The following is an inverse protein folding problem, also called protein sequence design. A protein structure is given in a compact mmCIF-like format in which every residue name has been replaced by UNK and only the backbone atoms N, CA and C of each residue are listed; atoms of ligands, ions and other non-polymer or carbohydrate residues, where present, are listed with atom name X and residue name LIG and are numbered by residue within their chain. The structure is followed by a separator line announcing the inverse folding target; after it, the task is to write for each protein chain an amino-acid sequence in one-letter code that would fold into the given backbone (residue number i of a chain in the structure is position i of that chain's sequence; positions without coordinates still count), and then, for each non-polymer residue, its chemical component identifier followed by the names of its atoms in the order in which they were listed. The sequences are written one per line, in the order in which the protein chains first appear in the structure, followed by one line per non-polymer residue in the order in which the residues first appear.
data_IF_902339363791
#
_entry.id   IF_902339363791
#
_cell.length_a   1.000
_cell.length_b   1.000
_cell.length_c   1.000
_cell.angle_alpha   90.00
_cell.angle_beta   90.00
_cell.angle_gamma   90.00
#
_symmetry.space_group_name_H-M   'P 1'
#
loop_
_entity.id
_entity.type
_entity.pdbx_description
1 polymer ?
#
# COMPACT_ATOMS: atom_id res chain seq x y z
N UNK A 1 -12.40 -11.61 -2.17
CA UNK A 1 -11.78 -11.86 -3.05
C UNK A 1 -12.02 -9.98 -3.37
N UNK A 2 -12.70 -9.86 -3.02
CA UNK A 2 -13.16 -8.20 -4.21
C UNK A 2 -12.40 -7.51 -4.14
N UNK A 3 -12.38 -7.18 -2.01
CA UNK A 3 -11.60 -6.31 -1.12
C UNK A 3 -10.32 -6.43 -1.50
N UNK A 4 -9.72 -8.04 -1.67
CA UNK A 4 -8.48 -8.29 -1.82
C UNK A 4 -7.65 -7.64 -3.00
N UNK A 5 -8.64 -7.93 -3.99
CA UNK A 5 -8.53 -7.34 -5.56
C UNK A 5 -8.47 -6.17 -5.41
N UNK A 6 -8.63 -5.01 -4.35
CA UNK A 6 -8.66 -3.64 -5.10
C UNK A 6 -7.82 -3.30 -4.31
N UNK A 7 -7.30 -4.07 -2.64
CA UNK A 7 -5.97 -3.92 -2.07
C UNK A 7 -4.63 -4.59 -2.64
N UNK A 8 -4.65 -4.99 -3.22
CA UNK A 8 -3.42 -5.58 -4.71
C UNK A 8 -3.37 -4.85 -5.71
N UNK A 9 -4.38 -4.56 -6.20
CA UNK A 9 -4.48 -3.24 -7.38
C UNK A 9 -3.68 -2.33 -7.24
N UNK A 10 -4.45 -1.31 -5.88
CA UNK A 10 -3.68 -0.17 -5.43
C UNK A 10 -2.59 -0.51 -4.97
N UNK A 11 -2.10 -1.66 -3.97
CA UNK A 11 -0.42 -1.91 -3.57
C UNK A 11 0.34 -1.74 -4.88
N UNK A 12 0.16 -2.20 -6.51
CA UNK A 12 0.55 -2.38 -7.24
C UNK A 12 1.16 -0.87 -8.07
N UNK A 13 -0.21 -0.39 -8.15
CA UNK A 13 -0.84 0.72 -8.63
C UNK A 13 0.37 1.88 -8.20
N UNK A 14 0.51 1.84 -6.61
CA UNK A 14 1.24 3.03 -6.01
C UNK A 14 2.50 2.56 -5.99
N UNK A 15 3.19 1.60 -6.31
CA UNK A 15 4.73 0.90 -6.39
C UNK A 15 5.29 1.56 -7.27
N UNK A 16 6.28 2.83 -6.85
CA UNK A 16 7.14 3.12 -7.57
C UNK A 16 8.17 2.62 -7.99
N UNK A 17 8.50 2.21 -9.28
CA UNK A 17 9.09 0.88 -9.84
C UNK A 17 11.04 1.85 -10.23
N UNK A 18 10.77 3.15 -10.53
CA UNK A 18 12.08 4.19 -10.65
C UNK A 18 13.09 3.56 -8.80
N UNK A 19 12.09 3.87 -8.14
CA UNK A 19 12.83 4.11 -6.39
C UNK A 19 12.48 2.41 -6.35
N UNK A 20 11.78 1.57 -6.59
CA UNK A 20 11.80 0.32 -6.39
C UNK A 20 12.83 -0.96 -6.93
N UNK A 21 13.39 -0.34 -8.33
CA UNK A 21 13.95 -0.76 -8.52
C UNK A 21 15.99 -1.47 -8.70
N UNK A 22 16.37 -0.60 -7.79
CA UNK A 22 17.49 -0.66 -6.81
C UNK A 22 17.53 -2.02 -6.11
N UNK A 23 16.27 -2.02 -5.46
CA UNK A 23 16.06 -3.25 -4.61
C UNK A 23 14.69 -4.36 -4.85
N UNK A 24 14.64 -4.33 -6.26
CA UNK A 24 13.78 -4.76 -6.67
C UNK A 24 14.28 -6.68 -6.62
N UNK A 25 14.72 -7.04 -6.31
CA UNK A 25 16.06 -8.27 -6.80
C UNK A 25 16.14 -8.84 -4.88
N UNK A 26 16.40 -7.77 -4.21
CA UNK A 26 16.19 -8.76 -2.50
C UNK A 26 14.06 -8.54 -2.33
N UNK A 27 13.62 -7.83 -2.63
CA UNK A 27 12.35 -7.61 -2.06
C UNK A 27 11.82 -8.34 -2.73
N UNK A 28 11.87 -9.25 -4.20
CA UNK A 28 11.66 -10.32 -4.69
C UNK A 28 11.77 -11.76 -4.11
N UNK A 29 13.01 -11.56 -3.82
CA UNK A 29 13.79 -12.69 -2.73
C UNK A 29 12.74 -13.21 -1.34
N UNK A 30 12.87 -12.14 -1.29
CA UNK A 30 11.68 -11.50 0.40
C UNK A 30 10.52 -12.41 0.42
N UNK A 31 10.11 -11.82 -1.12
CA UNK A 31 8.52 -12.06 -1.19
C UNK A 31 8.46 -13.20 -1.78
N UNK A 32 9.26 -14.54 -2.23
CA UNK A 32 9.47 -15.89 -2.37
C UNK A 32 9.83 -16.85 -1.86
N UNK A 33 11.35 -16.83 -1.58
CA UNK A 33 12.00 -17.20 -0.65
C UNK A 33 11.78 -16.93 0.88
N UNK A 34 11.87 -15.56 1.13
CA UNK A 34 10.96 -15.38 2.55
C UNK A 34 9.54 -15.81 2.83
N UNK A 35 8.43 -16.07 2.09
CA UNK A 35 7.69 -16.09 2.19
C UNK A 35 8.00 -17.50 2.10
N UNK A 36 8.72 -18.96 1.08
CA UNK A 36 8.38 -19.82 1.46
C UNK A 36 9.52 -20.90 2.67
N UNK A 37 10.58 -19.59 3.45
CA UNK A 37 10.94 -19.88 4.42
C UNK A 37 10.00 -19.72 5.46
N UNK A 38 9.27 -18.73 5.78
CA UNK A 38 8.33 -18.40 6.55
C UNK A 38 7.10 -19.21 7.03
N UNK A 39 6.82 -20.06 6.07
CA UNK A 39 5.94 -21.05 5.57
C UNK A 39 6.32 -21.85 6.52
N UNK A 40 7.45 -22.88 5.95
CA UNK A 40 8.06 -24.20 6.88
C UNK A 40 8.27 -24.11 8.15
N UNK A 41 8.75 -22.98 8.43
CA UNK A 41 9.59 -23.01 9.67
C UNK A 41 8.26 -22.40 10.55
N UNK A 42 7.08 -22.02 9.91
CA UNK A 42 5.71 -21.98 11.19
C UNK A 42 5.32 -23.27 11.26
N UNK A 43 5.11 -23.64 9.77
CA UNK A 43 4.29 -25.24 9.61
C UNK A 43 4.83 -26.24 10.31
N UNK A 44 6.33 -26.22 10.31
CA UNK A 44 7.13 -27.13 11.09
C UNK A 44 6.92 -26.85 12.53
N UNK A 45 7.04 -26.10 13.19
CA UNK A 45 6.88 -25.73 14.22
C UNK A 45 5.39 -26.03 15.03
N UNK A 46 4.30 -25.48 14.22
CA UNK A 46 2.98 -26.25 14.50
C UNK A 46 2.98 -27.87 14.61
N UNK A 47 3.33 -28.41 13.51
CA UNK A 47 3.42 -29.73 13.56
C UNK A 47 4.00 -30.15 14.81
N UNK A 48 5.26 -29.52 15.23
CA UNK A 48 5.98 -30.29 16.47
C UNK A 48 5.96 -29.90 17.55
N UNK A 49 4.79 -28.89 17.69
CA UNK A 49 4.63 -28.54 19.24
C UNK A 49 3.01 -28.98 19.56
N UNK A 50 2.32 -28.64 18.75
CA UNK A 50 1.18 -29.20 19.10
C UNK A 50 0.33 -29.99 18.61
N UNK A 51 1.27 -30.87 17.91
CA UNK A 51 1.16 -32.81 17.40
C UNK A 51 -0.49 -32.40 16.46
N UNK A 52 -0.78 -31.13 15.44
CA UNK A 52 -1.31 -30.96 14.79
C UNK A 52 -1.02 -32.09 13.24
N UNK A 53 -1.66 -31.75 12.56
CA UNK A 53 -1.43 -32.92 11.43
C UNK A 53 -0.34 -32.37 10.62
N UNK A 54 0.32 -32.96 9.71
CA UNK A 54 1.41 -32.16 8.97
C UNK A 54 0.80 -31.26 7.95
N UNK A 55 -0.08 -31.28 7.33
CA UNK A 55 -1.09 -30.90 6.07
C UNK A 55 -1.59 -29.89 6.89
N UNK A 56 -2.55 -29.70 8.12
CA UNK A 56 -2.63 -28.69 8.18
C UNK A 56 -2.04 -27.91 9.06
N UNK A 57 -1.24 -28.19 9.60
CA UNK A 57 0.53 -27.55 10.24
C UNK A 57 0.89 -26.49 9.21
N UNK A 58 1.67 -27.63 7.91
CA UNK A 58 1.44 -26.72 6.83
C UNK A 58 0.24 -25.65 5.98
N UNK A 59 -0.75 -25.97 6.47
CA UNK A 59 -1.59 -24.63 5.98
C UNK A 59 -1.75 -23.61 6.87
N UNK A 60 -1.39 -23.85 7.76
CA UNK A 60 -1.59 -22.49 8.44
C UNK A 60 -0.32 -21.80 8.53
N UNK A 61 0.68 -22.43 8.31
CA UNK A 61 2.08 -21.77 7.95
C UNK A 61 2.44 -20.85 6.66
N UNK A 62 1.31 -21.74 5.65
CA UNK A 62 0.81 -21.21 4.10
C UNK A 62 0.15 -19.68 4.60
N UNK A 63 -0.82 -19.82 5.06
CA UNK A 63 -1.82 -18.59 5.12
C UNK A 63 -1.08 -17.47 6.37
N UNK A 64 -0.47 -18.05 7.09
CA UNK A 64 0.03 -17.01 7.76
C UNK A 64 1.68 -16.20 7.41
N UNK A 65 1.94 -16.96 6.53
CA UNK A 65 3.27 -16.14 5.51
C UNK A 65 3.14 -15.11 4.85
N UNK A 66 2.04 -14.76 4.55
CA UNK A 66 1.81 -13.49 3.79
C UNK A 66 1.96 -12.16 4.97
N UNK A 67 2.59 -11.01 4.53
CA UNK A 67 2.51 -10.08 5.47
C UNK A 67 1.88 -8.94 4.60
N UNK A 68 1.68 -7.53 5.84
CA UNK A 68 0.45 -6.54 5.21
C UNK A 68 1.74 -5.11 5.37
N UNK A 69 2.65 -5.01 4.53
CA UNK A 69 2.89 -3.42 4.62
C UNK A 69 1.72 -1.99 4.81
N UNK A 70 0.75 -2.15 3.35
CA UNK A 70 -0.09 -1.19 4.38
C UNK A 70 -0.65 -0.48 5.52
N UNK A 71 -0.36 -1.70 6.44
CA UNK A 71 -1.02 -1.34 7.99
C UNK A 71 0.18 -0.92 8.22
N UNK A 72 1.68 -0.88 8.06
CA UNK A 72 2.41 -0.78 8.59
C UNK A 72 2.82 0.79 8.04
N UNK A 73 2.50 1.33 7.07
CA UNK A 73 2.67 2.42 6.03
C UNK A 73 1.94 3.38 6.71
N UNK A 74 0.74 2.81 7.38
CA UNK A 74 -0.76 3.45 7.30
C UNK A 74 0.25 4.04 9.56
N UNK A 75 0.39 3.21 9.72
CA UNK A 75 0.90 3.58 11.16
C UNK A 75 2.09 4.53 11.35
N UNK A 76 3.31 4.46 10.31
CA UNK A 76 4.14 4.94 10.12
C UNK A 76 3.77 6.71 9.55
N UNK A 77 2.98 6.80 8.65
CA UNK A 77 2.23 8.04 8.22
C UNK A 77 1.63 8.40 9.34
N UNK A 78 0.42 7.89 10.28
CA UNK A 78 0.12 8.24 11.14
C UNK A 78 0.96 9.47 12.11
N UNK A 79 1.65 8.86 12.28
CA UNK A 79 2.95 9.18 13.33
C UNK A 79 4.02 10.65 12.97
N UNK A 80 3.58 10.80 11.21
CA UNK A 80 4.95 11.52 10.75
C UNK A 80 5.99 10.97 10.43
N UNK A 81 5.98 9.55 10.38
CA UNK A 81 7.68 8.87 10.43
C UNK A 81 8.08 8.67 9.13
N UNK A 82 9.36 9.10 8.82
CA UNK A 82 9.78 8.76 7.57
C UNK A 82 10.81 7.26 7.58
N UNK A 83 11.34 6.54 6.75
CA UNK A 83 11.85 5.35 6.77
C UNK A 83 13.40 5.95 6.03
N UNK A 84 14.87 5.58 6.47
CA UNK A 84 15.41 5.98 6.15
C UNK A 84 16.10 4.62 4.61
N UNK A 85 16.58 5.85 3.75
CA UNK A 85 17.15 4.43 2.64
C UNK A 85 15.97 4.45 2.04
N UNK A 86 16.00 2.98 0.99
CA UNK A 86 15.44 1.88 0.32
C UNK A 86 14.30 1.24 1.25
N UNK A 87 14.11 1.47 2.37
CA UNK A 87 13.52 0.09 3.21
C UNK A 87 12.14 0.61 3.13
N UNK A 88 11.48 1.66 2.70
CA UNK A 88 10.11 1.41 2.43
C UNK A 88 9.61 0.93 1.14
N UNK A 89 10.35 1.21 -0.03
CA UNK A 89 10.44 0.27 -1.45
C UNK A 89 10.51 -0.98 -1.30
N UNK A 90 12.03 -1.69 -0.70
CA UNK A 90 11.55 -2.59 -0.26
C UNK A 90 10.41 -3.64 0.73
N UNK A 91 10.26 -2.95 1.48
CA UNK A 91 8.89 -3.51 2.04
C UNK A 91 7.54 -3.65 1.61
N UNK A 92 7.08 -2.46 0.88
CA UNK A 92 6.41 -2.20 -0.40
C UNK A 92 6.03 -3.23 -0.97
N UNK A 93 7.18 -3.47 -1.63
CA UNK A 93 7.35 -4.56 -3.27
C UNK A 93 6.91 -5.88 -2.39
N UNK A 94 8.02 -6.43 -1.24
CA UNK A 94 7.77 -7.17 -0.51
C UNK A 94 6.33 -7.72 0.28
N UNK A 95 5.66 -6.69 0.27
CA UNK A 95 4.50 -7.31 0.25
C UNK A 95 3.43 -7.05 -0.38
N UNK A 96 3.35 -6.30 -1.25
CA UNK A 96 2.43 -6.96 -2.55
C UNK A 96 2.98 -8.00 -3.62
N UNK A 97 4.23 -8.38 -3.36
CA UNK A 97 4.06 -9.77 -3.71
C UNK A 97 3.70 -11.02 -3.54
N UNK A 98 4.24 -10.93 -1.95
CA UNK A 98 4.10 -12.23 -1.39
C UNK A 98 2.67 -12.80 -0.93
N UNK A 99 1.65 -12.04 -0.96
CA UNK A 99 0.21 -12.32 -1.05
C UNK A 99 0.13 -13.54 -2.38
N UNK A 100 0.56 -12.76 -3.54
CA UNK A 100 -0.08 -13.92 -4.52
C UNK A 100 1.21 -15.17 -4.11
N UNK A 101 1.90 -15.54 -3.62
CA UNK A 101 3.26 -16.68 -3.50
C UNK A 101 2.01 -17.21 -2.13
N UNK A 102 1.90 -16.76 -1.01
CA UNK A 102 1.05 -17.23 -0.19
C UNK A 102 -0.16 -17.69 -0.07
N UNK A 103 -1.18 -17.26 -1.32
CA UNK A 103 -2.00 -17.53 -1.48
C UNK A 103 -1.62 -19.09 -2.93
N UNK A 104 -0.63 -19.24 -3.47
CA UNK A 104 -0.13 -20.25 -4.38
C UNK A 104 0.33 -21.45 -3.41
N UNK A 105 1.31 -21.45 -2.26
CA UNK A 105 1.29 -21.83 -1.02
C UNK A 105 0.09 -22.52 -0.66
N UNK A 106 -1.35 -22.03 -0.20
CA UNK A 106 -2.34 -22.50 0.53
C UNK A 106 -2.92 -23.37 -0.78
N UNK A 107 -2.75 -22.91 -1.95
CA UNK A 107 -3.76 -24.09 -2.98
C UNK A 107 -3.12 -25.19 -2.96
N UNK A 108 -1.53 -25.25 -3.04
CA UNK A 108 -0.83 -26.18 -3.08
C UNK A 108 -1.13 -27.18 -1.99
N UNK A 109 -1.29 -26.78 -0.59
CA UNK A 109 -1.75 -27.40 0.34
C UNK A 109 -2.98 -28.13 0.12
N UNK A 110 -3.87 -26.98 0.29
CA UNK A 110 -5.64 -27.61 -0.16
C UNK A 110 -5.54 -28.85 -1.16
N UNK A 111 -4.40 -28.90 -2.17
CA UNK A 111 -4.89 -29.15 -3.06
C UNK A 111 -4.20 -31.09 -3.15
N UNK A 112 -2.85 -31.00 -2.10
CA UNK A 112 -2.13 -32.37 -1.33
C UNK A 112 -3.57 -33.01 -0.23
N UNK A 113 -4.13 -31.81 0.53
CA UNK A 113 -5.48 -32.39 1.36
C UNK A 113 -6.79 -33.04 0.44
N UNK A 114 -6.98 -32.57 -0.74
CA UNK A 114 -7.93 -33.10 -1.83
C UNK A 114 -7.50 -34.20 -1.98
N UNK A 115 -6.46 -35.08 -1.82
CA UNK A 115 -5.62 -36.38 -2.66
C UNK A 115 -5.23 -35.69 -4.05
N UNK A 116 -4.62 -34.64 -4.27
CA UNK A 116 -4.06 -34.29 -5.79
C UNK A 116 -2.60 -34.55 -5.55
N UNK A 117 -2.39 -35.62 -6.86
CA UNK A 117 -1.25 -35.99 -6.77
C UNK A 117 -0.03 -34.74 -7.53
N UNK A 118 1.42 -35.34 -6.99
CA UNK A 118 2.45 -34.13 -7.10
C UNK A 118 2.36 -33.94 -8.96
N UNK A 119 2.28 -34.56 -9.78
CA UNK A 119 1.89 -34.63 -10.98
C UNK A 119 1.04 -33.21 -11.20
N UNK A 120 0.28 -33.36 -10.54
CA UNK A 120 -0.71 -31.97 -11.12
C UNK A 120 -0.51 -30.97 -10.54
N UNK A 121 0.69 -30.76 -9.13
CA UNK A 121 1.11 -29.66 -8.43
C UNK A 121 1.86 -28.50 -9.83
N UNK A 122 2.90 -29.17 -10.55
CA UNK A 122 3.81 -28.98 -10.77
C UNK A 122 2.97 -27.91 -12.36
N UNK A 123 2.65 -28.32 -12.87
CA UNK A 123 1.37 -27.35 -13.47
C UNK A 123 0.67 -26.83 -13.49
N UNK A 124 -0.12 -26.28 -12.21
CA UNK A 124 -0.97 -25.50 -11.39
C UNK A 124 0.31 -24.78 -10.98
N UNK A 125 1.38 -24.59 -10.37
CA UNK A 125 2.73 -23.55 -10.31
C UNK A 125 2.64 -23.02 -11.11
N UNK A 126 2.99 -23.50 -12.33
CA UNK A 126 3.36 -23.23 -13.74
C UNK A 126 2.28 -22.34 -14.54
N UNK A 127 1.31 -22.52 -14.34
CA UNK A 127 0.00 -21.90 -14.99
C UNK A 127 -0.53 -20.74 -14.08
N UNK A 128 -0.38 -20.95 -12.85
CA UNK A 128 -0.76 -20.16 -12.21
C UNK A 128 0.25 -18.79 -12.01
N UNK A 129 1.07 -18.82 -11.82
CA UNK A 129 2.77 -17.70 -12.37
C UNK A 129 2.68 -17.50 -13.86
N UNK A 130 2.61 -18.21 -14.96
CA UNK A 130 2.76 -17.80 -16.07
C UNK A 130 1.65 -17.46 -16.48
N UNK A 131 0.03 -17.60 -16.31
CA UNK A 131 -1.43 -16.97 -16.83
C UNK A 131 -1.14 -15.41 -15.54
N UNK A 132 -0.96 -15.89 -14.52
CA UNK A 132 -1.01 -14.28 -13.83
C UNK A 132 0.05 -13.47 -14.38
N UNK A 133 1.01 -13.82 -14.70
CA UNK A 133 2.16 -12.26 -15.10
C UNK A 133 1.34 -11.88 -16.55
N UNK A 134 0.92 -13.09 -17.26
CA UNK A 134 0.61 -12.51 -18.90
C UNK A 134 -0.41 -12.28 -18.82
N UNK A 135 -1.52 -12.57 -18.27
CA UNK A 135 -2.95 -12.03 -18.27
C UNK A 135 -2.60 -10.64 -17.53
N UNK A 136 -1.75 -10.15 -16.85
CA UNK A 136 -1.78 -9.11 -15.67
C UNK A 136 -1.26 -8.07 -16.99
N UNK A 137 0.21 -8.24 -17.43
CA UNK A 137 0.67 -7.81 -18.30
C UNK A 137 0.11 -7.25 -19.79
N UNK A 138 -1.16 -7.86 -19.97
CA UNK A 138 -1.16 -7.68 -21.61
C UNK A 138 -2.84 -7.14 -20.97
N UNK A 139 -3.70 -7.07 -20.22
CA UNK A 139 -4.42 -6.16 -19.69
C UNK A 139 -4.11 -4.45 -19.18
N UNK A 140 -2.98 -4.82 -18.34
CA UNK A 140 -1.97 -3.48 -18.78
C UNK A 140 -1.64 -2.74 -19.55
N UNK A 141 -0.97 -3.67 -21.03
CA UNK A 141 -0.64 -2.63 -21.57
C UNK A 141 -2.17 -2.20 -22.74
N UNK A 142 -2.92 -3.00 -23.16
CA UNK A 142 -4.16 -2.73 -23.57
C UNK A 142 -4.81 -1.87 -22.72
N UNK A 143 -5.34 -1.57 -21.28
CA UNK A 143 -5.38 -0.36 -20.93
C UNK A 143 -5.15 0.84 -20.91
N UNK A 144 -3.56 0.56 -21.12
CA UNK A 144 -3.17 1.90 -20.89
C UNK A 144 -3.07 2.34 -22.63
N UNK A 145 -3.03 1.66 -23.75
CA UNK A 145 -3.50 1.97 -24.93
C UNK A 145 -5.04 2.33 -24.83
N UNK A 146 -6.02 1.94 -24.13
CA UNK A 146 -7.45 1.82 -24.48
C UNK A 146 -7.40 3.93 -23.81
N UNK A 147 -6.30 3.80 -22.53
CA UNK A 147 -6.95 5.09 -21.80
C UNK A 147 -6.03 6.18 -22.16
N UNK A 148 -5.23 6.22 -23.63
CA UNK A 148 -4.29 7.19 -23.94
C UNK A 148 -5.42 7.73 -25.78
N UNK A 149 -6.21 6.53 -26.04
CA UNK A 149 -6.94 7.06 -27.62
C UNK A 149 -8.18 7.38 -26.79
N UNK A 150 -9.12 6.87 -25.66
CA UNK A 150 -10.23 7.16 -25.89
C UNK A 150 -10.78 8.44 -24.90
N UNK A 151 -10.58 9.31 -24.72
CA UNK A 151 -10.52 10.86 -24.56
C UNK A 151 -11.66 11.03 -23.97
N UNK A 152 -12.18 10.55 -23.16
CA UNK A 152 -13.57 10.22 -22.14
C UNK A 152 -13.06 11.75 -21.56
N UNK A 153 -14.18 12.30 -21.95
CA UNK A 153 -14.94 13.93 -21.33
C UNK A 153 -15.02 14.32 -19.93
N UNK A 154 -15.34 13.12 -19.23
CA UNK A 154 -15.73 13.34 -18.08
C UNK A 154 -14.20 12.05 -17.13
N UNK A 155 -14.11 13.19 -16.18
CA UNK A 155 -12.69 12.60 -15.35
C UNK A 155 -13.39 11.07 -14.42
N UNK A 156 -15.03 11.29 -14.17
CA UNK A 156 -14.87 10.07 -13.31
C UNK A 156 -15.61 8.42 -13.93
N UNK A 157 -14.88 8.67 -15.33
CA UNK A 157 -15.16 7.70 -16.38
C UNK A 157 -13.66 7.07 -16.38
N UNK A 158 -12.50 7.37 -16.15
CA UNK A 158 -11.70 7.02 -15.45
C UNK A 158 -11.20 6.03 -14.64
N UNK A 159 -11.81 6.19 -13.57
CA UNK A 159 -12.16 5.70 -12.03
C UNK A 159 -13.20 4.42 -12.36
N UNK A 160 -13.89 4.58 -12.84
CA UNK A 160 -15.03 3.78 -13.71
C UNK A 160 -14.09 2.39 -14.41
N UNK A 161 -13.36 2.92 -15.36
CA UNK A 161 -12.62 1.88 -16.60
C UNK A 161 -11.41 1.19 -15.43
N UNK A 162 -10.75 1.93 -14.25
CA UNK A 162 -9.81 1.34 -13.80
C UNK A 162 -10.66 0.03 -12.69
N UNK A 163 -11.56 0.53 -12.50
CA UNK A 163 -12.24 -0.50 -11.28
C UNK A 163 -12.39 -1.81 -12.47
N UNK A 164 -12.86 -1.61 -13.64
CA UNK A 164 -12.90 -2.75 -14.58
C UNK A 164 -11.90 -3.31 -14.84
N UNK A 165 -10.61 -2.21 -15.02
CA UNK A 165 -9.47 -3.26 -15.25
C UNK A 165 -8.87 -4.51 -13.50
N UNK A 166 -9.41 -3.69 -13.05
CA UNK A 166 -8.72 -4.57 -11.69
C UNK A 166 -9.58 -5.92 -11.45
N UNK A 167 -11.08 -5.65 -11.95
CA UNK A 167 -12.03 -7.06 -11.79
C UNK A 167 -11.60 -8.23 -12.81
N UNK A 168 -12.02 -7.34 -14.31
CA UNK A 168 -11.39 -8.09 -15.09
C UNK A 168 -9.84 -9.41 -15.49
N UNK A 169 -8.35 -8.41 -14.95
CA UNK A 169 -7.44 -8.74 -14.68
C UNK A 169 -7.28 -9.91 -13.71
N UNK A 170 -8.18 -9.83 -12.55
CA UNK A 170 -8.13 -10.67 -11.62
C UNK A 170 -9.34 -12.42 -12.51
N UNK A 171 -10.15 -11.67 -12.74
CA UNK A 171 -11.00 -12.96 -12.91
C UNK A 171 -10.97 -13.63 -14.15
N UNK A 172 -10.06 -13.05 -15.44
CA UNK A 172 -9.63 -13.50 -16.82
C UNK A 172 -8.26 -14.42 -16.29
N UNK A 173 -7.71 -14.16 -15.37
CA UNK A 173 -6.16 -15.05 -15.29
C UNK A 173 -6.93 -16.16 -14.30
N UNK A 174 -7.79 -15.97 -13.09
CA UNK A 174 -8.20 -16.99 -12.44
C UNK A 174 -9.30 -18.01 -13.63
N UNK A 175 -9.74 -17.99 -14.47
CA UNK A 175 -10.81 -18.55 -15.36
C UNK A 175 -9.43 -19.10 -16.68
N UNK A 176 -8.02 -18.61 -16.75
CA UNK A 176 -7.02 -19.22 -17.49
C UNK A 176 -6.05 -20.28 -16.59
N UNK A 177 -6.91 -20.32 -15.07
CA UNK A 177 -5.86 -21.19 -14.29
C UNK A 177 -4.70 -20.23 -13.77
N UNK A 178 -5.14 -19.31 -14.05
CA UNK A 178 -3.76 -18.48 -13.58
C UNK A 178 -4.16 -18.11 -12.02
N UNK A 179 -3.02 -17.24 -11.44
CA UNK A 179 -2.81 -16.05 -10.07
C UNK A 179 -3.66 -15.45 -10.21
N UNK A 180 -5.22 -14.63 -10.06
CA UNK A 180 -5.60 -13.45 -10.37
C UNK A 180 -5.11 -12.81 -9.37
N UNK A 181 -4.68 -12.56 -8.02
CA UNK A 181 -3.66 -11.49 -7.22
C UNK A 181 -2.26 -11.56 -7.69
N UNK A 182 -1.88 -12.07 -8.24
CA UNK A 182 -0.33 -11.60 -9.40
C UNK A 182 -0.86 -11.11 -10.45
N UNK A 183 -1.85 -11.31 -11.29
CA UNK A 183 -2.21 -10.60 -12.58
C UNK A 183 -2.58 -9.39 -12.18
N UNK A 184 -3.46 -9.20 -10.80
CA UNK A 184 -3.98 -7.82 -10.97
C UNK A 184 -2.56 -7.03 -10.04
N UNK A 185 -2.11 -7.61 -9.11
CA UNK A 185 -0.68 -6.79 -8.76
C UNK A 185 0.42 -6.12 -9.60
N UNK A 186 0.55 -6.99 -10.69
CA UNK A 186 1.12 -6.71 -12.19
C UNK A 186 0.52 -6.06 -12.89
N UNK A 187 -0.73 -6.03 -13.30
CA UNK A 187 -1.20 -4.86 -13.75
C UNK A 187 -1.31 -3.25 -13.15
N UNK A 188 -1.58 -3.46 -11.78
CA UNK A 188 -1.49 -2.44 -10.77
C UNK A 188 -0.32 -1.74 -11.38
N UNK A 189 1.14 -2.57 -11.35
CA UNK A 189 2.34 -1.91 -11.09
C UNK A 189 2.85 -1.07 -12.47
N UNK A 190 2.02 -1.92 -13.52
CA UNK A 190 2.40 -1.62 -15.25
C UNK A 190 1.90 -0.20 -15.79
N UNK A 191 0.19 -0.14 -14.92
CA UNK A 191 -0.25 1.48 -15.24
C UNK A 191 0.22 2.35 -14.35
N UNK A 192 0.06 1.85 -13.10
CA UNK A 192 0.80 3.11 -12.38
C UNK A 192 1.98 3.55 -12.33
N UNK A 193 2.75 2.80 -13.39
CA UNK A 193 4.36 3.68 -13.72
C UNK A 193 4.10 4.18 -15.03
N UNK A 194 3.24 4.33 -15.98
CA UNK A 194 2.83 4.22 -17.11
C UNK A 194 2.13 6.30 -16.83
N UNK A 195 2.75 6.75 -18.03
CA UNK A 195 1.66 8.24 -18.15
C UNK A 195 0.49 7.92 -18.97
N UNK A 196 -0.45 8.15 -17.96
CA UNK A 196 -2.04 8.01 -18.23
C UNK A 196 -2.44 9.31 -17.51
N UNK A 197 -3.89 10.00 -18.44
CA UNK A 197 -4.20 11.18 -17.92
C UNK A 197 -4.76 10.84 -16.31
N UNK A 198 -4.91 11.86 -15.46
CA UNK A 198 -5.65 11.76 -14.07
C UNK A 198 -5.07 11.21 -13.51
N UNK A 199 -3.65 10.72 -13.54
CA UNK A 199 -3.67 9.63 -12.52
C UNK A 199 -3.47 10.03 -11.14
N UNK A 200 -3.46 11.42 -10.95
CA UNK A 200 -3.72 11.81 -9.16
C UNK A 200 -4.88 11.80 -8.73
N UNK A 201 -6.09 11.92 -9.23
CA UNK A 201 -7.54 11.83 -9.36
C UNK A 201 -7.13 10.33 -8.84
N UNK A 202 -7.16 9.38 -9.92
CA UNK A 202 -7.38 8.06 -9.78
C UNK A 202 -5.92 7.49 -8.54
N UNK A 203 -5.43 7.72 -8.12
CA UNK A 203 -4.29 7.54 -7.06
C UNK A 203 -5.35 8.13 -5.50
N UNK A 204 -6.00 8.88 -5.64
CA UNK A 204 -6.22 9.49 -4.28
C UNK A 204 -7.84 8.33 -3.92
N UNK A 205 -8.63 8.46 -5.30
CA UNK A 205 -9.41 6.98 -5.13
C UNK A 205 -9.29 5.96 -4.81
N UNK A 206 -8.21 5.00 -5.75
CA UNK A 206 -7.91 3.73 -4.82
C UNK A 206 -7.16 3.66 -3.64
N UNK A 207 -6.56 4.62 -3.38
CA UNK A 207 -6.41 4.83 -1.80
C UNK A 207 -7.26 5.00 -0.84
N UNK A 208 -8.59 5.91 -1.09
CA UNK A 208 -10.22 5.66 -0.67
C UNK A 208 -10.68 4.92 -0.93
N UNK A 209 -10.42 3.83 -1.60
CA UNK A 209 -11.56 2.53 -2.12
C UNK A 209 -10.34 1.08 -1.31
N UNK A 210 -8.74 1.53 -1.25
CA UNK A 210 -8.48 0.58 -0.50
C UNK A 210 -8.59 0.60 1.20
N UNK A 211 -8.73 1.56 1.58
CA UNK A 211 -9.16 1.98 3.02
C UNK A 211 -10.02 1.39 3.35
N UNK A 212 -11.37 1.93 2.55
CA UNK A 212 -12.56 1.28 2.95
C UNK A 212 -12.53 0.03 2.76
N UNK A 213 -12.15 -0.79 2.14
CA UNK A 213 -11.96 -2.48 1.52
C UNK A 213 -11.00 -3.01 2.92
N UNK A 214 -10.08 -2.00 3.22
CA UNK A 214 -9.46 -2.91 4.25
C UNK A 214 -10.34 -2.89 6.30
N UNK A 215 -11.18 -1.38 5.83
CA UNK A 215 -12.15 -1.71 6.50
C UNK A 215 -13.79 -2.62 6.67
N UNK A 216 -13.90 -3.06 5.84
CA UNK A 216 -15.25 -3.94 5.03
C UNK A 216 -14.52 -5.52 5.38
N UNK A 217 -13.49 -5.53 5.26
CA UNK A 217 -12.75 -6.98 5.56
C UNK A 217 -12.39 -7.35 6.99
N UNK A 218 -11.73 -6.08 7.45
CA UNK A 218 -11.71 -6.78 9.08
C UNK A 218 -12.95 -6.47 9.66
N UNK A 219 -13.83 -5.53 9.27
CA UNK A 219 -15.36 -5.79 9.80
C UNK A 219 -16.13 -7.38 9.49
N UNK A 220 -16.10 -7.42 8.40
CA UNK A 220 -16.69 -8.91 8.30
C UNK A 220 -16.07 -9.73 8.73
N UNK A 221 -14.82 -10.07 8.51
CA UNK A 221 -14.01 -11.29 9.46
C UNK A 221 -14.23 -11.11 10.96
N UNK A 222 -14.40 -10.35 11.65
CA UNK A 222 -15.03 -9.86 12.80
C UNK A 222 -16.19 -10.42 13.39
N UNK A 223 -17.13 -10.34 12.31
CA UNK A 223 -18.69 -10.53 12.44
C UNK A 223 -18.69 -11.84 12.26
N UNK A 224 -17.57 -12.38 11.38
CA UNK A 224 -17.50 -14.24 11.02
C UNK A 224 -16.82 -15.03 12.51
N UNK A 225 -15.65 -14.03 12.73
CA UNK A 225 -15.35 -14.61 14.63
C UNK A 225 -16.49 -14.94 15.92
N UNK A 226 -16.38 -16.01 16.21
CA UNK A 226 -17.02 -16.91 17.39
C UNK A 226 -16.33 -16.27 18.73
N UNK A 227 -16.67 -15.34 19.40
CA UNK A 227 -16.37 -15.39 21.07
C UNK A 227 -16.01 -16.09 21.52
N UNK A 228 -17.09 -17.31 21.82
CA UNK A 228 -16.68 -18.43 22.53
C UNK A 228 -15.53 -19.44 22.04
N UNK A 229 -15.18 -19.41 20.64
CA UNK A 229 -14.14 -20.53 20.26
C UNK A 229 -12.33 -19.65 20.44
N UNK A 230 -12.71 -17.97 20.50
CA UNK A 230 -11.45 -17.54 20.45
C UNK A 230 -10.51 -18.05 21.76
N UNK A 231 -10.86 -18.16 23.22
CA UNK A 231 -10.72 -18.55 24.20
C UNK A 231 -9.95 -19.62 23.92
N UNK A 232 -10.35 -20.61 23.31
CA UNK A 232 -10.03 -22.07 22.81
C UNK A 232 -8.43 -21.89 22.22
N UNK A 233 -8.51 -20.79 21.42
CA UNK A 233 -7.46 -20.93 20.17
C UNK A 233 -6.23 -19.87 21.12
N UNK A 234 -6.54 -19.28 21.79
CA UNK A 234 -5.78 -17.69 22.19
C UNK A 234 -3.99 -18.68 22.12
N UNK A 235 -4.00 -19.48 23.17
CA UNK A 235 -2.98 -20.32 23.82
C UNK A 235 -2.03 -20.66 22.14
N UNK A 236 -3.00 -21.17 21.93
CA UNK A 236 -2.09 -22.07 20.01
C UNK A 236 -1.45 -20.72 19.60
N UNK A 237 -2.52 -19.34 19.63
CA UNK A 237 -2.39 -18.45 18.52
C UNK A 237 -1.21 -17.68 19.19
N UNK A 238 -1.29 -17.30 20.14
CA UNK A 238 -0.06 -16.48 20.78
C UNK A 238 1.41 -16.85 20.72
N UNK A 239 1.32 -18.42 20.68
CA UNK A 239 2.60 -19.43 21.18
C UNK A 239 3.16 -19.05 19.35
N UNK A 240 2.19 -19.34 18.00
CA UNK A 240 2.53 -19.20 17.24
C UNK A 240 2.96 -17.49 16.35
N UNK A 241 2.21 -16.56 16.82
CA UNK A 241 2.51 -15.20 16.95
C UNK A 241 3.85 -15.37 17.35
N UNK A 242 4.44 -15.50 18.38
CA UNK A 242 5.72 -15.38 19.28
C UNK A 242 6.46 -16.23 17.88
N UNK A 243 6.82 -17.01 17.60
CA UNK A 243 7.58 -17.84 16.89
C UNK A 243 7.73 -17.01 15.66
N UNK A 244 6.56 -16.95 15.23
CA UNK A 244 6.19 -15.66 13.47
C UNK A 244 7.72 -14.44 13.79
N UNK A 245 7.42 -13.77 14.59
CA UNK A 245 7.64 -12.56 15.40
C UNK A 245 9.57 -12.80 15.23
N UNK A 246 9.36 -13.54 16.47
CA UNK A 246 10.87 -13.69 17.04
C UNK A 246 12.07 -14.61 15.99
N UNK A 247 11.53 -15.83 15.41
CA UNK A 247 12.10 -16.93 14.96
C UNK A 247 11.52 -17.13 13.27
N UNK A 248 10.49 -17.32 12.88
CA UNK A 248 10.25 -17.61 11.65
C UNK A 248 10.99 -16.55 10.39
N UNK A 249 10.60 -14.88 10.88
CA UNK A 249 10.69 -13.80 10.57
C UNK A 249 12.16 -13.90 10.02
N UNK A 250 12.62 -13.72 11.47
CA UNK A 250 14.25 -13.08 11.53
C UNK A 250 14.93 -14.47 10.61
N UNK A 251 14.69 -15.34 11.00
CA UNK A 251 15.75 -16.69 10.23
C UNK A 251 15.26 -16.03 8.50
N UNK A 252 14.01 -16.40 8.24
CA UNK A 252 13.91 -15.37 7.05
C UNK A 252 14.62 -14.40 6.48
N UNK A 253 14.69 -12.97 7.02
CA UNK A 253 15.21 -11.97 6.82
C UNK A 253 16.63 -12.24 6.43
N UNK A 254 17.61 -12.64 7.84
CA UNK A 254 18.72 -12.67 7.75
C UNK A 254 19.54 -13.65 6.88
N UNK A 255 18.64 -15.23 6.50
CA UNK A 255 18.68 -15.89 5.72
C UNK A 255 19.35 -15.32 3.98
N UNK A 256 17.91 -14.32 3.91
CA UNK A 256 17.62 -14.21 2.14
C UNK A 256 18.37 -12.97 1.99
N UNK A 257 18.64 -11.60 2.86
CA UNK A 257 19.45 -11.01 2.61
C UNK A 257 20.64 -10.78 3.43
N UNK A 258 20.97 -12.39 3.43
CA UNK A 258 22.84 -12.03 4.25
C UNK A 258 23.43 -11.85 2.94
N UNK A 259 22.91 -11.87 1.35
CA UNK A 259 24.51 -11.41 0.32
C UNK A 259 23.89 -10.34 -0.26
N UNK A 260 23.16 -8.92 0.45
CA UNK A 260 22.54 -7.91 -0.10
C UNK A 260 23.12 -6.80 1.30
N UNK A 261 23.25 -5.67 0.48
CA UNK A 261 24.20 -4.16 1.77
C UNK A 261 22.94 -4.18 2.39
N UNK A 262 22.47 -4.53 3.44
CA UNK A 262 22.01 -4.17 4.62
C UNK A 262 22.22 -4.43 6.21
N UNK A 263 22.43 -3.08 7.14
CA UNK A 263 22.86 -3.42 8.30
C UNK A 263 21.71 -3.92 8.91
N UNK A 264 22.54 -4.61 10.27
CA UNK A 264 21.58 -5.41 11.14
C UNK A 264 20.10 -4.74 11.79
N UNK A 265 20.82 -3.91 11.90
CA UNK A 265 19.38 -2.37 12.40
C UNK A 265 18.35 -2.81 10.88
N UNK A 266 18.87 -2.65 10.11
CA UNK A 266 17.02 -2.85 9.10
C UNK A 266 17.17 -4.06 8.91
N UNK A 267 18.22 -4.94 9.14
CA UNK A 267 17.36 -6.45 9.23
C UNK A 267 16.46 -7.09 10.71
N UNK A 268 17.02 -6.37 11.64
CA UNK A 268 15.95 -6.15 12.54
C UNK A 268 14.65 -5.48 12.46
N UNK A 269 14.47 -4.66 11.84
CA UNK A 269 13.53 -3.63 11.48
C UNK A 269 12.82 -4.42 10.64
N UNK A 270 12.94 -4.82 9.46
CA UNK A 270 12.30 -5.71 8.29
C UNK A 270 12.07 -6.75 8.92
N UNK A 271 12.27 -7.62 9.75
CA UNK A 271 11.81 -8.83 10.55
C UNK A 271 10.91 -8.23 11.58
N UNK A 272 10.96 -7.09 12.06
CA UNK A 272 10.03 -6.65 12.86
C UNK A 272 8.76 -6.53 11.87
N UNK A 273 8.48 -5.88 10.59
CA UNK A 273 7.50 -4.91 10.40
C UNK A 273 6.68 -5.92 9.45
N UNK A 274 7.02 -7.47 9.63
CA UNK A 274 6.67 -8.62 8.90
C UNK A 274 4.62 -8.30 9.53
N UNK A 275 3.94 -7.26 9.86
CA UNK A 275 2.69 -7.99 10.06
C UNK A 275 1.88 -8.84 9.45
N UNK A 276 1.15 -9.67 10.22
CA UNK A 276 -0.13 -10.16 9.50
C UNK A 276 -1.23 -9.33 9.09
N UNK A 277 -2.08 -9.52 8.26
CA UNK A 277 -3.04 -8.57 7.97
C UNK A 277 -4.06 -9.44 7.59
N UNK A 278 -5.14 -8.83 6.61
CA UNK A 278 -6.04 -9.23 6.11
C UNK A 278 -6.40 -10.40 5.55
N UNK A 279 -5.35 -10.21 4.53
CA UNK A 279 -4.90 -11.05 3.35
C UNK A 279 -4.44 -12.56 4.02
N UNK A 280 -4.33 -12.86 4.75
CA UNK A 280 -3.96 -14.14 5.92
C UNK A 280 -5.63 -14.46 6.15
N UNK A 281 -6.01 -13.77 6.73
CA UNK A 281 -7.77 -13.92 6.97
C UNK A 281 -8.38 -14.39 5.79
N UNK A 282 -8.66 -13.84 4.86
CA UNK A 282 -9.02 -14.43 3.64
C UNK A 282 -8.59 -15.54 2.96
N UNK A 283 -7.30 -16.10 3.27
CA UNK A 283 -7.16 -17.23 2.86
C UNK A 283 -7.53 -18.34 3.68
N UNK A 284 -7.57 -17.93 5.01
CA UNK A 284 -7.93 -18.98 5.52
C UNK A 284 -9.38 -18.96 5.27
N UNK A 285 -10.70 -18.29 5.01
CA UNK A 285 -11.59 -18.65 4.56
C UNK A 285 -12.11 -19.32 3.35
N UNK A 286 -10.80 -18.72 2.68
CA UNK A 286 -11.04 -19.21 1.29
C UNK A 286 -10.47 -21.29 1.70
N UNK A 287 -9.48 -21.90 2.72
CA UNK A 287 -9.39 -23.29 2.98
C UNK A 287 -10.89 -23.39 3.81
N UNK A 288 -11.36 -23.12 4.23
CA UNK A 288 -12.62 -23.46 4.69
C UNK A 288 -13.45 -24.05 3.44
N UNK A 289 -13.87 -23.00 3.08
CA UNK A 289 -14.55 -23.17 1.42
C UNK A 289 -13.65 -24.29 0.30
N UNK A 290 -13.23 -24.63 0.73
CA UNK A 290 -12.41 -25.89 -0.02
C UNK A 290 -12.80 -27.26 0.48
N UNK A 291 -13.26 -28.15 0.06
CA UNK A 291 -14.01 -29.94 0.67
C UNK A 291 -12.49 -30.78 1.03
N UNK A 292 -11.83 -30.31 1.65
CA UNK A 292 -11.34 -30.68 2.68
C UNK A 292 -11.43 -30.95 3.87
N UNK A 293 -11.18 -32.29 4.61
CA UNK A 293 -11.74 -32.19 6.64
C UNK A 293 -10.39 -31.76 7.17
N UNK A 294 -10.65 -31.04 7.57
CA UNK A 294 -9.76 -29.79 8.39
C UNK A 294 -10.69 -29.58 10.06
N UNK A 295 -9.49 -30.42 10.83
CA UNK A 295 -10.20 -30.90 12.04
C UNK A 295 -9.95 -29.76 13.19
N UNK A 296 -8.89 -28.98 13.14
CA UNK A 296 -8.46 -27.55 13.72
C UNK A 296 -9.34 -26.60 13.49
N UNK A 297 -9.31 -25.95 14.11
CA UNK A 297 -10.10 -24.28 14.13
C UNK A 297 -9.16 -23.22 13.42
N UNK A 298 -8.39 -23.53 12.16
CA UNK A 298 -7.72 -22.90 11.39
C UNK A 298 -8.03 -21.06 11.63
N UNK A 299 -9.11 -21.11 11.33
CA UNK A 299 -9.73 -19.48 10.96
C UNK A 299 -9.53 -18.57 12.13
N UNK A 300 -10.15 -19.00 13.46
CA UNK A 300 -9.99 -18.26 14.46
C UNK A 300 -8.32 -18.39 15.46
N UNK A 301 -7.56 -19.52 15.09
CA UNK A 301 -6.02 -19.46 15.29
C UNK A 301 -5.29 -18.01 14.21
N UNK A 302 -5.73 -17.90 12.81
CA UNK A 302 -5.75 -17.26 12.05
C UNK A 302 -5.57 -15.19 12.12
N UNK A 303 -7.07 -15.31 12.59
CA UNK A 303 -7.61 -14.23 13.20
C UNK A 303 -7.26 -13.66 14.09
N UNK A 304 -6.73 -14.30 15.33
CA UNK A 304 -6.46 -14.11 16.17
C UNK A 304 -4.57 -13.90 16.32
N UNK A 305 -4.19 -14.48 15.31
CA UNK A 305 -2.78 -14.21 14.68
C UNK A 305 -2.38 -13.25 14.40
N UNK A 306 -3.18 -12.75 13.54
CA UNK A 306 -3.52 -11.54 12.33
C UNK A 306 -3.80 -10.01 13.94
N UNK A 307 -4.80 -10.23 14.30
CA UNK A 307 -5.47 -9.18 15.74
C UNK A 307 -3.99 -9.19 16.61
N UNK A 308 -3.26 -9.79 17.17
CA UNK A 308 -2.48 -10.01 17.91
C UNK A 308 -1.09 -9.42 16.63
N UNK A 309 -0.75 -9.34 15.76
CA UNK A 309 0.23 -8.93 14.83
C UNK A 309 -0.37 -7.09 14.68
N UNK A 310 -1.26 -7.11 14.73
CA UNK A 310 -1.70 -5.44 13.88
C UNK A 310 -1.71 -4.54 15.38
N UNK A 311 -2.39 -5.17 16.56
CA UNK A 311 -2.71 -4.28 17.83
C UNK A 311 -1.86 -4.42 18.49
N UNK A 312 -0.59 -5.82 19.05
CA UNK A 312 0.73 -5.51 19.42
C UNK A 312 1.87 -5.32 18.38
N UNK A 313 2.25 -5.87 17.75
CA UNK A 313 3.49 -5.54 16.98
C UNK A 313 3.56 -3.82 16.18
N UNK A 314 2.07 -3.96 15.96
CA UNK A 314 1.93 -2.87 14.94
C UNK A 314 2.22 -1.67 15.92
N UNK A 315 1.93 -1.51 16.64
CA UNK A 315 1.92 -0.24 17.66
C UNK A 315 3.29 -0.26 18.31
N UNK A 316 4.21 -1.27 17.88
CA UNK A 316 5.53 -1.15 18.45
C UNK A 316 6.44 -0.35 17.40
N UNK A 317 5.92 -0.58 16.11
CA UNK A 317 6.37 0.36 14.99
C UNK A 317 7.52 1.36 14.97
N UNK A 318 6.70 2.25 15.40
CA UNK A 318 7.17 3.65 15.42
C UNK A 318 8.50 3.59 16.99
N UNK A 319 8.18 2.84 17.84
CA UNK A 319 9.24 3.07 19.19
C UNK A 319 10.33 2.19 18.35
N UNK A 320 10.24 0.89 17.50
CA UNK A 320 11.57 -0.07 17.48
C UNK A 320 12.46 1.03 16.61
N UNK A 321 11.49 1.85 15.31
CA UNK A 321 11.61 2.66 14.57
C UNK A 321 12.84 3.37 14.92
N UNK A 322 12.33 3.96 15.73
CA UNK A 322 13.26 5.58 16.97
C UNK A 322 14.34 4.50 17.30
N UNK A 323 14.15 3.33 18.10
CA UNK A 323 15.26 2.74 19.01
C UNK A 323 16.51 1.95 17.53
N UNK A 324 16.44 1.66 16.48
CA UNK A 324 16.69 1.28 15.73
C UNK A 324 17.80 2.72 14.99
N UNK A 325 17.04 3.94 15.10
CA UNK A 325 17.93 4.93 14.26
C UNK A 325 17.72 5.22 12.93
N UNK A 326 16.54 4.26 12.15
CA UNK A 326 16.00 3.97 11.01
C UNK A 326 15.09 5.30 10.20
N UNK A 327 15.00 6.47 11.25
CA UNK A 327 14.00 7.65 10.61
C UNK A 327 15.09 8.50 9.83
N UNK A 328 14.50 9.09 8.90
CA UNK A 328 15.28 9.84 8.07
C UNK A 328 14.58 11.54 8.79
N UNK A 329 14.97 12.50 9.95
CA UNK A 329 14.44 13.39 9.93
C UNK A 329 14.79 14.80 8.99
N UNK A 330 15.28 14.55 7.76
CA UNK A 330 15.90 15.49 6.89
C UNK A 330 14.97 15.97 5.60
N UNK A 331 13.97 14.84 5.50
CA UNK A 331 13.22 14.96 4.28
C UNK A 331 11.87 14.92 4.93
N UNK A 332 10.88 16.07 4.07
CA UNK A 332 9.57 15.82 4.38
C UNK A 332 9.07 13.95 3.95
N UNK A 333 8.03 13.94 5.01
CA UNK A 333 7.28 12.67 4.86
C UNK A 333 7.78 11.90 3.39
N UNK A 334 7.95 10.33 3.47
CA UNK A 334 8.61 9.67 2.35
C UNK A 334 7.35 9.95 1.47
N UNK A 335 7.39 10.15 0.37
CA UNK A 335 6.90 10.57 -1.15
C UNK A 335 6.81 8.94 -1.30
N UNK A 336 5.94 8.18 -0.64
CA UNK A 336 5.45 6.63 -1.27
C UNK A 336 4.89 7.84 -2.84
N UNK A 337 4.24 6.74 -3.83
CA UNK A 337 3.67 7.05 -5.10
C UNK A 337 2.52 8.38 -4.73
N UNK A 338 1.93 8.08 -3.68
CA UNK A 338 0.71 8.66 -3.15
C UNK A 338 0.94 10.10 -2.43
N UNK A 339 1.89 10.08 -1.87
CA UNK A 339 2.66 11.37 -1.60
C UNK A 339 3.03 12.51 -2.87
N UNK A 340 3.65 11.75 -3.75
CA UNK A 340 3.50 12.71 -5.14
C UNK A 340 2.33 13.86 -4.83
N UNK A 341 1.61 13.50 -4.02
CA UNK A 341 -0.01 14.89 -4.49
C UNK A 341 0.50 15.52 -3.46
N UNK A 342 1.47 15.78 -2.27
CA UNK A 342 2.03 16.91 -1.92
C UNK A 342 2.76 17.63 -2.40
N UNK A 343 2.04 18.84 -3.65
CA UNK A 343 2.44 19.47 -4.48
C UNK A 343 3.08 20.38 -3.19
N UNK A 344 3.74 21.23 -2.83
CA UNK A 344 4.99 22.34 -2.37
C UNK A 344 3.31 22.96 -2.04
N UNK A 345 2.93 23.21 -0.73
CA UNK A 345 1.96 24.49 -0.40
C UNK A 345 1.97 25.79 -0.64
N UNK A 346 1.97 25.26 -2.24
CA UNK A 346 1.99 26.56 -2.43
C UNK A 346 0.30 27.04 -2.82
N UNK A 347 -0.49 27.93 -1.86
CA UNK A 347 -1.50 27.85 -1.40
C UNK A 347 -2.43 28.87 -2.49
N UNK A 348 -3.23 28.93 -2.85
CA UNK A 348 -3.59 30.15 -3.67
C UNK A 348 -4.59 30.96 -3.02
N UNK A 349 -4.37 32.30 -2.81
CA UNK A 349 -5.35 33.25 -2.11
C UNK A 349 -6.42 34.06 -3.13
N UNK A 350 -7.18 34.38 -2.64
CA UNK A 350 -8.21 36.16 -3.01
C UNK A 350 -8.54 36.94 -2.22
N UNK A 351 -7.64 37.38 -2.44
CA UNK A 351 -7.47 39.09 -1.38
C UNK A 351 -7.88 40.24 -1.90
N UNK A 352 -9.36 40.50 -1.49
CA UNK A 352 -9.75 42.05 -2.33
C UNK A 352 -9.14 43.20 -1.30
N UNK A 353 -8.70 44.24 -2.00
CA UNK A 353 -8.49 45.65 -1.88
C UNK A 353 -9.15 46.23 -1.02
N UNK A 354 -9.43 46.27 -0.29
CA UNK A 354 -10.57 46.91 0.68
C UNK A 354 -9.90 48.36 1.30
N UNK A 355 -10.54 49.59 1.15
CA UNK A 355 -10.50 50.70 1.72
C UNK A 355 -9.22 50.61 2.96
N UNK A 356 -8.41 51.37 2.96
CA UNK A 356 -6.98 51.60 3.56
C UNK A 356 -6.27 50.70 3.41
N UNK A 357 -6.28 49.28 2.38
CA UNK A 357 -4.89 48.99 2.35
C UNK A 357 -3.94 49.68 1.80
N UNK A 358 -2.48 49.16 2.11
CA UNK A 358 -1.42 50.16 2.37
C UNK A 358 -0.79 49.64 0.89
N UNK A 359 -1.23 48.73 -0.25
CA UNK A 359 -1.41 48.47 -1.53
C UNK A 359 -2.20 49.66 -2.76
N UNK A 360 -2.74 50.16 -1.92
CA UNK A 360 -3.47 51.53 -3.38
C UNK A 360 -2.83 51.80 -3.45
N UNK A 361 -2.89 52.31 -4.87
CA UNK A 361 -2.14 53.06 -6.01
C UNK A 361 -0.41 53.13 -6.14
N UNK A 362 -0.50 51.75 -5.22
CA UNK A 362 1.38 51.18 -5.87
C UNK A 362 1.30 50.25 -7.06
N UNK A 363 2.29 50.14 -7.21
CA UNK A 363 2.88 49.34 -8.06
C UNK A 363 2.85 48.27 -7.76
N UNK A 364 3.25 46.73 -8.47
CA UNK A 364 3.43 45.32 -8.07
C UNK A 364 4.94 45.79 -7.30
N UNK A 365 5.96 46.13 -7.83
CA UNK A 365 6.79 46.40 -7.65
C UNK A 365 7.02 47.44 -6.43
N UNK A 366 6.64 48.82 -6.44
CA UNK A 366 6.71 49.02 -5.06
C UNK A 366 5.66 48.81 -3.91
N UNK A 367 4.75 47.96 -4.49
CA UNK A 367 4.20 47.48 -3.43
C UNK A 367 4.91 46.19 -2.09
N UNK A 368 6.26 46.31 -1.76
CA UNK A 368 6.75 45.43 -0.90
C UNK A 368 6.04 43.91 -0.91
N UNK A 369 5.84 43.84 -1.93
CA UNK A 369 5.29 41.69 -1.52
C UNK A 369 6.46 41.37 -1.37
N UNK A 370 6.50 40.48 -0.36
CA UNK A 370 7.36 39.35 -0.11
C UNK A 370 8.04 38.24 -1.36
N UNK A 371 9.19 38.29 -1.47
CA UNK A 371 9.92 37.47 -2.91
C UNK A 371 8.99 36.27 -2.85
N UNK A 372 8.32 35.54 -1.62
CA UNK A 372 7.80 33.83 -1.33
C UNK A 372 6.48 34.40 -2.18
N UNK A 373 6.01 35.50 -2.56
CA UNK A 373 5.00 35.23 -2.95
C UNK A 373 4.30 36.02 -4.49
N UNK A 374 4.11 35.58 -5.40
CA UNK A 374 3.71 36.40 -6.56
C UNK A 374 2.14 36.63 -6.76
N UNK A 375 2.03 37.79 -7.09
CA UNK A 375 0.94 37.90 -7.41
C UNK A 375 0.16 37.41 -8.93
N UNK A 376 -0.59 36.50 -9.52
CA UNK A 376 -0.99 35.77 -10.43
C UNK A 376 -1.64 36.66 -11.39
N UNK A 377 -2.83 36.80 -10.85
CA UNK A 377 -3.99 37.77 -11.48
C UNK A 377 -4.09 38.41 -10.43
N UNK A 378 -5.41 40.09 -11.44
CA UNK A 378 -5.64 40.96 -10.75
C UNK A 378 -7.17 40.79 -11.24
N UNK A 379 -7.80 40.61 -10.79
CA UNK A 379 -9.55 40.94 -11.14
C UNK A 379 -9.89 41.92 -10.52
N UNK A 380 -10.30 42.77 -11.61
CA UNK A 380 -10.61 44.21 -11.46
C UNK A 380 -12.31 44.27 -12.55
N UNK A 381 -13.41 44.55 -11.34
CA UNK A 381 -14.74 45.24 -12.48
C UNK A 381 -15.14 43.59 -13.15
N UNK A 382 -14.66 42.51 -12.72
CA UNK A 382 -15.26 41.61 -13.65
C UNK A 382 -14.44 40.94 -15.05
N UNK A 383 -13.21 42.06 -15.03
CA UNK A 383 -12.03 41.50 -16.16
C UNK A 383 -10.72 41.21 -15.29
N UNK A 384 -9.91 40.30 -16.00
CA UNK A 384 -8.78 39.33 -15.61
C UNK A 384 -7.67 40.17 -15.62
N UNK A 385 -6.82 40.65 -15.69
CA UNK A 385 -5.54 41.44 -15.47
C UNK A 385 -4.15 40.41 -15.38
N UNK A 386 -3.82 40.21 -16.45
CA UNK A 386 -2.70 39.62 -15.96
C UNK A 386 -1.19 41.05 -15.41
N UNK A 387 -0.97 40.46 -14.18
CA UNK A 387 -0.10 42.00 -13.56
C UNK A 387 1.56 41.71 -14.15
N UNK A 388 1.73 42.83 -14.75
CA UNK A 388 3.60 43.12 -14.69
C UNK A 388 3.70 43.86 -13.76
N UNK A 389 5.27 43.97 -13.39
CA UNK A 389 5.38 44.98 -12.04
C UNK A 389 5.11 46.14 -11.99
N UNK A 390 4.94 46.65 -13.22
CA UNK A 390 4.69 48.47 -13.35
C UNK A 390 2.92 48.14 -13.01
N UNK A 391 1.84 47.18 -12.84
CA UNK A 391 0.54 47.52 -12.59
C UNK A 391 0.58 47.96 -11.64
N UNK A 392 -0.62 48.92 -11.72
CA UNK A 392 -1.22 49.98 -10.49
C UNK A 392 -2.22 48.77 -9.45
N UNK A 393 -2.34 48.50 -8.30
CA UNK A 393 -3.44 48.02 -7.46
C UNK A 393 -3.68 48.73 -6.96
N UNK A 394 -5.36 48.61 -7.78
CA UNK A 394 -6.55 49.85 -7.14
C UNK A 394 -7.50 49.53 -5.72
N UNK A 395 -8.14 50.29 -5.41
CA UNK A 395 -9.63 49.83 -4.53
C UNK A 395 -10.32 48.96 -5.57
N UNK A 396 -11.21 48.04 -4.49
CA UNK A 396 -11.61 46.95 -5.43
C UNK A 396 -11.71 45.68 -5.85
N UNK A 397 -9.84 45.93 -6.48
CA UNK A 397 -9.08 44.37 -7.14
C UNK A 397 -9.58 43.58 -5.79
N UNK A 398 -9.34 42.36 -6.57
CA UNK A 398 -9.30 41.09 -6.12
C UNK A 398 -7.74 40.47 -6.60
N UNK A 399 -6.65 40.40 -5.77
CA UNK A 399 -5.22 39.80 -6.01
C UNK A 399 -5.37 38.46 -6.10
N UNK A 400 -5.26 37.38 -6.72
CA UNK A 400 -4.91 36.45 -6.92
C UNK A 400 -3.33 36.04 -6.36
N UNK A 401 -3.41 35.83 -5.05
CA UNK A 401 -1.86 35.61 -4.56
C UNK A 401 -1.71 34.52 -4.50
N UNK A 402 -0.30 33.76 -5.35
CA UNK A 402 0.13 32.52 -4.59
C UNK A 402 1.57 32.36 -4.21
N UNK A 403 1.79 31.71 -3.49
CA UNK A 403 3.06 31.11 -2.36
C UNK A 403 2.94 30.21 -1.37
N UNK A 404 4.23 30.21 -0.74
CA UNK A 404 4.35 28.94 -0.16
C UNK A 404 3.64 29.34 1.90
N UNK A 405 3.57 30.94 2.09
CA UNK A 405 3.50 31.22 3.45
C UNK A 405 2.37 32.63 3.22
N UNK A 406 1.56 32.16 2.82
CA UNK A 406 0.07 32.65 2.67
C UNK A 406 -0.78 32.34 4.00
N UNK A 407 0.27 33.04 5.01
CA UNK A 407 -0.17 32.95 6.77
C UNK A 407 -0.89 34.31 7.24
N UNK A 408 -0.92 34.72 8.51
CA UNK A 408 -1.34 35.84 8.97
C UNK A 408 -0.49 37.05 8.41
N UNK A 409 0.88 36.85 8.21
CA UNK A 409 1.24 37.77 8.15
C UNK A 409 1.92 38.34 7.15
N UNK A 410 0.87 38.11 6.07
CA UNK A 410 0.90 38.50 4.89
C UNK A 410 -0.55 39.59 4.99
N UNK A 411 -1.52 38.75 5.63
CA UNK A 411 -2.44 39.40 6.29
C UNK A 411 -2.10 41.23 6.82
N UNK A 412 -1.31 41.03 7.90
CA UNK A 412 -0.49 41.88 8.68
C UNK A 412 0.11 43.49 7.91
N UNK A 413 0.84 42.56 6.48
CA UNK A 413 1.30 43.31 5.00
C UNK A 413 0.16 44.02 4.18
N UNK A 414 -1.10 43.52 4.30
CA UNK A 414 -1.81 44.23 3.47
C UNK A 414 -3.14 45.07 4.56
N UNK A 415 -3.11 44.72 6.06
CA UNK A 415 -3.72 45.12 6.95
C UNK A 415 -2.92 46.34 7.20
N UNK A 416 -2.74 47.96 6.76
CA UNK A 416 -2.20 49.04 7.71
C UNK A 416 -3.09 49.32 8.74
N UNK A 417 -1.73 49.29 9.61
CA UNK A 417 -3.00 50.18 11.21
C UNK A 417 -4.01 50.82 10.89
#
# INVERSE_FOLDING_TARGET
SIALVFIMFYGGFGTNWSMARPKAVPSILMSTLGTIITFFITGLFVYLIFKISLLESLLIGAVVSSTDAASVFTILRSQKLNLEGSLASLLEVESGSNDPVAYMLTLIILTIMGNGTVMQLIPMIVSQIVFGIIVGALIAIASIYLIRHANFEIESFYIIFIIAIAIISYSLSEWMGGNGYLSVYISGIIIGNSKIPHKKTLVHFLDGVSWIMQIILFFILGLLSSPIELPKVIGKSVVISLVIIFIARPISVFLVLRRFEFNTREKLFISWVGLRGAASIVFSIFALNYEVNINNDIYHIIFFIALMSVGVQGTLIPMIARRLELLDNNKSVLKTFNDYVEEKNTKVMELKVDVGCNLINKSIIDANIPEEILIAMIKREGEIIIPKGSSIIKEGDVLVAVGNCLDEDFYKVIKAK
#
